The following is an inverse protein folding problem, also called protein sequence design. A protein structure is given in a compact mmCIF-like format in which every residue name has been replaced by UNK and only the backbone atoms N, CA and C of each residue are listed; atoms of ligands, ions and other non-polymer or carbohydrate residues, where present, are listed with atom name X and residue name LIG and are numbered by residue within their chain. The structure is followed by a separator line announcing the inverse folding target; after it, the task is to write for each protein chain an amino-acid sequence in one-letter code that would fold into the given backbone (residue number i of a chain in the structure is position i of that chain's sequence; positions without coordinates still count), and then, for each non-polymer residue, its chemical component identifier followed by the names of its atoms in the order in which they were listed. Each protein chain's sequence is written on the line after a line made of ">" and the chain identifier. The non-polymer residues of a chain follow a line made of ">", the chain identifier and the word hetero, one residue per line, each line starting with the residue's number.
data_IF_070681754041
#
_entry.id   IF_070681754041
#
_cell.length_a   1.000
_cell.length_b   1.000
_cell.length_c   1.000
_cell.angle_alpha   90.00
_cell.angle_beta   90.00
_cell.angle_gamma   90.00
#
_symmetry.space_group_name_H-M   'P 1'
#
loop_
_entity.id
_entity.type
_entity.pdbx_description
1 polymer ?
#
# COMPACT_ATOMS: atom_id res chain seq x y z
N UNK A 1 -1.10 -7.03 -28.37
CA UNK A 1 -0.13 -8.08 -28.31
C UNK A 1 -0.92 -9.44 -27.64
N UNK A 2 -0.87 -10.37 -28.68
CA UNK A 2 -1.35 -11.53 -27.65
C UNK A 2 -0.34 -12.74 -27.37
N UNK A 3 -0.83 -13.61 -26.39
CA UNK A 3 -0.42 -14.81 -25.69
C UNK A 3 -1.24 -15.41 -25.78
N UNK A 4 -0.99 -16.82 -25.92
CA UNK A 4 -1.44 -18.15 -26.14
C UNK A 4 -0.64 -19.41 -25.37
N UNK A 5 -1.77 -19.90 -24.16
CA UNK A 5 -0.56 -20.65 -23.19
C UNK A 5 -0.60 -22.26 -24.09
N UNK A 6 -1.36 -22.02 -24.72
CA UNK A 6 -1.05 -23.55 -25.82
C UNK A 6 -2.63 -24.76 -25.01
N UNK A 7 -3.08 -24.03 -23.85
CA UNK A 7 -3.99 -24.89 -23.31
C UNK A 7 -5.85 -24.72 -23.00
N UNK A 8 -5.48 -23.42 -24.15
CA UNK A 8 -7.09 -22.86 -23.88
C UNK A 8 -7.08 -21.40 -23.42
N UNK A 9 -6.83 -20.69 -23.43
CA UNK A 9 -6.13 -19.46 -22.69
C UNK A 9 -5.43 -18.09 -23.93
N UNK A 10 -6.43 -17.92 -24.41
CA UNK A 10 -5.72 -16.46 -24.87
C UNK A 10 -5.94 -15.00 -24.05
N UNK A 11 -4.29 -14.22 -23.89
CA UNK A 11 -4.92 -12.80 -23.39
C UNK A 11 -4.12 -12.25 -24.38
N UNK A 12 -5.02 -10.88 -24.95
CA UNK A 12 -4.88 -10.15 -25.70
C UNK A 12 -4.58 -8.94 -24.78
N UNK A 13 -3.32 -7.69 -24.99
CA UNK A 13 -2.56 -6.98 -24.21
C UNK A 13 -2.63 -5.49 -25.52
N UNK A 14 -3.67 -4.29 -25.06
CA UNK A 14 -4.11 -3.28 -25.63
C UNK A 14 -2.78 -2.57 -24.98
N UNK A 15 -2.16 -1.23 -26.02
CA UNK A 15 -1.04 -0.56 -25.44
C UNK A 15 -1.61 1.01 -25.96
N UNK A 16 -1.56 1.96 -25.34
CA UNK A 16 -1.59 3.58 -25.82
C UNK A 16 -0.39 4.23 -25.37
N UNK A 17 -0.55 5.52 -25.62
CA UNK A 17 0.26 6.52 -25.17
C UNK A 17 -0.41 7.55 -23.75
N UNK A 18 1.20 7.29 -22.81
CA UNK A 18 0.59 7.96 -22.04
C UNK A 18 0.34 9.83 -21.99
N UNK A 19 0.89 10.27 -23.03
CA UNK A 19 -0.04 11.65 -23.25
C UNK A 19 -1.23 11.62 -23.47
N UNK A 20 -2.04 10.85 -23.96
CA UNK A 20 -3.78 10.62 -24.27
C UNK A 20 -4.36 10.92 -22.72
N UNK A 21 -3.84 10.25 -21.63
CA UNK A 21 -4.22 10.28 -20.48
C UNK A 21 -3.88 12.06 -20.27
N UNK A 22 -2.90 12.33 -20.44
CA UNK A 22 -2.19 13.75 -19.85
C UNK A 22 -3.23 14.70 -20.35
N UNK A 23 -3.49 14.37 -22.03
CA UNK A 23 -4.19 15.57 -22.48
C UNK A 23 -6.16 15.46 -21.87
N UNK A 24 -6.34 14.49 -21.46
CA UNK A 24 -7.52 14.03 -20.92
C UNK A 24 -7.64 15.07 -19.64
N UNK A 25 -6.55 14.25 -18.78
CA UNK A 25 -6.62 15.18 -16.85
C UNK A 25 -6.64 16.69 -17.39
N UNK A 26 -5.45 17.25 -18.54
CA UNK A 26 -6.10 18.49 -18.92
C UNK A 26 -7.42 19.10 -18.85
N UNK A 27 -7.76 18.64 -19.65
CA UNK A 27 -9.22 18.62 -20.38
C UNK A 27 -10.57 19.01 -19.05
N UNK A 28 -10.35 17.79 -18.40
CA UNK A 28 -10.83 17.39 -17.14
C UNK A 28 -10.42 18.70 -15.89
N UNK A 29 -9.37 18.84 -15.67
CA UNK A 29 -9.00 20.10 -14.97
C UNK A 29 -9.66 21.57 -15.40
N UNK A 30 -9.98 21.80 -16.67
CA UNK A 30 -10.28 23.11 -17.35
C UNK A 30 -12.07 22.64 -17.01
N UNK A 31 -12.82 21.70 -17.03
CA UNK A 31 -13.94 21.43 -17.05
C UNK A 31 -14.45 21.32 -15.51
N UNK A 32 -13.68 21.22 -15.14
CA UNK A 32 -13.44 20.67 -13.50
C UNK A 32 -14.06 22.07 -12.09
N UNK A 33 -15.45 21.93 -12.11
CA UNK A 33 -16.03 23.10 -10.95
C UNK A 33 -15.36 23.02 -9.87
N UNK A 34 -15.98 23.55 -8.93
CA UNK A 34 -15.75 23.31 -7.54
C UNK A 34 -16.43 22.07 -6.06
N UNK A 35 -15.61 21.06 -6.48
CA UNK A 35 -16.21 19.85 -5.87
C UNK A 35 -15.69 18.20 -6.54
N UNK A 36 -15.18 18.26 -7.98
CA UNK A 36 -14.19 17.54 -8.54
C UNK A 36 -12.97 17.08 -7.66
N UNK A 37 -11.99 15.96 -8.30
CA UNK A 37 -10.92 16.10 -8.26
C UNK A 37 -10.46 15.91 -9.51
N UNK A 38 -9.49 16.62 -9.74
CA UNK A 38 -9.07 16.46 -11.20
C UNK A 38 -7.43 16.58 -11.05
N UNK A 39 -6.65 15.66 -11.70
CA UNK A 39 -5.11 15.21 -11.87
C UNK A 39 -4.31 17.12 -12.03
N UNK A 40 -3.89 17.37 -11.00
CA UNK A 40 -2.74 18.95 -11.36
C UNK A 40 -1.24 18.21 -11.80
N UNK A 41 -1.26 18.03 -12.99
CA UNK A 41 0.24 17.57 -13.57
C UNK A 41 1.16 18.98 -13.00
N UNK A 42 0.70 20.31 -12.57
CA UNK A 42 1.41 21.54 -12.56
C UNK A 42 2.56 21.66 -11.65
N UNK A 43 2.73 21.38 -10.31
CA UNK A 43 3.57 21.69 -8.89
C UNK A 43 3.35 20.64 -8.31
N UNK A 44 4.91 20.49 -7.61
CA UNK A 44 5.25 19.63 -6.40
C UNK A 44 4.78 20.75 -5.26
N UNK A 45 4.41 20.45 -4.71
CA UNK A 45 3.73 21.27 -3.35
C UNK A 45 5.41 21.71 -2.67
N UNK A 46 5.51 23.28 -2.29
CA UNK A 46 6.39 23.88 -1.38
C UNK A 46 6.53 25.20 -2.20
N UNK A 47 7.75 25.92 -1.40
CA UNK A 47 8.28 27.28 -1.73
C UNK A 47 8.67 26.96 -3.23
N UNK A 48 8.61 28.40 -3.87
CA UNK A 48 8.93 28.18 -5.53
C UNK A 48 10.83 27.89 -5.53
N UNK A 49 11.45 27.47 -6.38
CA UNK A 49 12.43 27.09 -6.90
C UNK A 49 13.53 28.40 -6.60
N UNK A 50 14.21 28.95 -5.58
CA UNK A 50 15.06 29.89 -4.84
C UNK A 50 15.82 30.81 -6.77
N UNK A 51 16.37 29.58 -7.15
CA UNK A 51 17.68 29.62 -8.15
C UNK A 51 16.51 30.13 -9.61
N UNK A 52 15.83 29.58 -9.58
CA UNK A 52 14.68 29.77 -11.02
C UNK A 52 14.13 31.49 -10.65
N UNK A 53 13.09 31.70 -9.30
CA UNK A 53 12.93 32.97 -8.93
C UNK A 53 14.18 33.83 -8.64
N UNK A 54 15.01 33.98 -8.72
CA UNK A 54 16.26 34.75 -8.42
C UNK A 54 16.67 34.83 -10.20
N UNK A 55 16.62 34.00 -10.80
CA UNK A 55 16.93 34.31 -12.39
C UNK A 55 15.97 34.72 -13.32
N UNK A 56 14.36 34.60 -12.54
CA UNK A 56 12.96 35.51 -13.86
C UNK A 56 12.92 36.15 -13.29
N UNK A 57 13.14 36.41 -12.19
CA UNK A 57 12.45 37.44 -10.97
C UNK A 57 10.37 37.37 -10.95
N UNK A 58 10.23 35.71 -11.28
CA UNK A 58 9.23 35.48 -10.86
C UNK A 58 8.49 34.39 -9.97
N UNK A 59 7.47 33.83 -9.43
CA UNK A 59 7.70 32.47 -8.48
C UNK A 59 7.92 31.40 -9.37
N UNK A 60 8.38 30.95 -9.54
CA UNK A 60 8.75 29.51 -10.53
C UNK A 60 8.85 28.26 -10.01
N UNK A 61 7.64 27.28 -10.25
CA UNK A 61 8.18 25.95 -10.06
C UNK A 61 8.18 25.25 -10.99
N UNK A 62 9.36 24.32 -10.19
CA UNK A 62 10.22 23.37 -11.59
C UNK A 62 8.26 22.30 -11.69
N UNK A 63 8.97 21.99 -13.23
CA UNK A 63 7.84 20.85 -13.67
C UNK A 63 7.80 19.65 -12.75
N UNK A 64 6.45 19.81 -12.03
CA UNK A 64 5.95 18.38 -11.59
C UNK A 64 5.70 17.32 -12.38
N UNK A 65 5.44 17.40 -14.25
CA UNK A 65 5.37 16.12 -14.85
C UNK A 65 6.76 16.12 -15.76
N UNK A 66 6.03 14.30 -16.07
CA UNK A 66 6.96 14.06 -17.29
C UNK A 66 7.19 14.21 -18.64
N UNK A 67 8.26 14.99 -19.17
CA UNK A 67 8.48 15.34 -20.50
C UNK A 67 8.89 13.99 -21.65
N UNK A 68 8.78 12.82 -20.98
CA UNK A 68 9.01 11.30 -21.71
C UNK A 68 7.55 10.92 -21.87
N UNK A 69 6.93 10.84 -22.86
CA UNK A 69 5.99 10.26 -23.31
C UNK A 69 6.26 8.17 -23.29
N UNK A 70 5.56 7.66 -22.34
CA UNK A 70 5.58 6.48 -22.27
C UNK A 70 4.43 5.57 -23.16
N UNK A 71 5.13 4.18 -23.54
CA UNK A 71 3.86 3.46 -23.70
C UNK A 71 3.16 2.79 -22.63
N UNK A 72 2.17 2.20 -22.78
CA UNK A 72 1.23 2.25 -21.52
C UNK A 72 0.31 1.22 -21.82
N UNK A 73 0.06 0.21 -20.94
CA UNK A 73 -0.94 -0.73 -20.78
C UNK A 73 -2.39 -0.26 -20.79
N UNK A 74 -2.96 -0.07 -22.02
CA UNK A 74 -4.75 0.03 -22.32
C UNK A 74 -5.60 -0.89 -21.64
N UNK A 75 -5.01 -2.18 -21.98
CA UNK A 75 -6.08 -3.44 -21.59
C UNK A 75 -5.36 -4.43 -21.59
N UNK A 76 -6.24 -5.55 -20.93
CA UNK A 76 -5.83 -6.89 -20.89
C UNK A 76 -7.65 -7.86 -21.05
N UNK A 77 -7.48 -8.43 -22.09
CA UNK A 77 -8.55 -9.04 -22.32
C UNK A 77 -8.60 -10.48 -22.31
N UNK A 78 -8.86 -11.35 -21.27
CA UNK A 78 -8.37 -12.67 -21.30
C UNK A 78 -9.73 -13.24 -21.82
N UNK A 79 -9.35 -14.53 -22.61
CA UNK A 79 -10.52 -15.50 -23.32
C UNK A 79 -9.97 -17.00 -23.15
N UNK A 80 -11.21 -17.76 -22.54
CA UNK A 80 -10.77 -18.74 -22.26
C UNK A 80 -10.82 -19.94 -23.04
N UNK A 81 -11.33 -19.21 -24.39
CA UNK A 81 -12.07 -20.24 -25.67
C UNK A 81 -12.84 -21.93 -25.57
N UNK A 82 -13.75 -21.05 -24.65
CA UNK A 82 -14.20 -22.64 -24.50
C UNK A 82 -15.78 -22.64 -25.72
N UNK A 83 -15.65 -21.82 -26.59
CA UNK A 83 -16.22 -21.82 -27.97
C UNK A 83 -15.26 -22.47 -28.96
N UNK A 84 -13.94 -22.88 -29.06
CA UNK A 84 -13.38 -24.12 -29.57
C UNK A 84 -13.96 -25.38 -29.21
N UNK A 85 -14.39 -25.76 -28.23
CA UNK A 85 -15.38 -26.95 -27.30
C UNK A 85 -16.91 -26.90 -27.81
N UNK A 86 -17.62 -25.79 -28.12
CA UNK A 86 -19.00 -25.70 -28.67
C UNK A 86 -19.68 -25.11 -27.10
N UNK A 87 -19.14 -24.65 -26.35
CA UNK A 87 -19.49 -24.23 -24.93
C UNK A 87 -19.29 -22.13 -25.40
N UNK A 88 -20.15 -21.40 -24.79
CA UNK A 88 -20.10 -20.34 -25.01
C UNK A 88 -18.48 -19.80 -24.15
N UNK A 89 -17.73 -18.44 -24.75
CA UNK A 89 -16.76 -18.53 -24.09
C UNK A 89 -16.56 -17.07 -22.82
N UNK A 90 -15.71 -17.34 -21.97
CA UNK A 90 -15.76 -16.27 -21.31
C UNK A 90 -14.36 -15.32 -21.57
N UNK A 91 -15.21 -13.69 -21.14
CA UNK A 91 -13.76 -13.05 -22.15
C UNK A 91 -14.14 -12.34 -20.26
N UNK A 92 -13.06 -11.64 -19.99
CA UNK A 92 -12.46 -10.81 -19.00
C UNK A 92 -11.53 -9.77 -19.62
N UNK A 93 -12.01 -8.33 -19.11
CA UNK A 93 -11.44 -7.29 -19.83
C UNK A 93 -11.54 -6.59 -18.79
N UNK A 94 -10.48 -5.80 -18.42
CA UNK A 94 -9.27 -5.06 -17.50
C UNK A 94 -9.07 -3.71 -18.67
N UNK A 95 -9.59 -2.65 -18.09
CA UNK A 95 -8.93 -1.61 -18.82
C UNK A 95 -7.97 -0.63 -17.68
N UNK A 96 -7.22 0.51 -18.48
CA UNK A 96 -6.06 0.73 -17.66
C UNK A 96 -6.39 3.01 -18.23
N UNK A 97 -6.30 3.52 -16.93
CA UNK A 97 -5.54 5.11 -17.59
C UNK A 97 -4.22 5.04 -16.08
N UNK A 98 -3.31 6.63 -16.79
CA UNK A 98 -2.32 6.62 -15.75
C UNK A 98 -2.17 8.02 -15.86
N UNK A 99 -1.63 8.57 -14.72
CA UNK A 99 -2.06 10.07 -14.13
C UNK A 99 -1.05 10.54 -13.59
N UNK A 100 -0.50 11.69 -13.76
CA UNK A 100 0.03 12.36 -12.88
C UNK A 100 1.38 11.54 -13.15
N UNK A 101 2.03 11.82 -14.21
CA UNK A 101 3.53 11.20 -14.61
C UNK A 101 4.61 12.17 -14.04
N UNK A 102 5.13 11.73 -13.67
CA UNK A 102 6.69 12.27 -12.99
C UNK A 102 8.25 11.85 -13.59
N UNK A 103 8.81 12.73 -13.85
CA UNK A 103 10.07 12.08 -14.29
C UNK A 103 11.64 13.48 -13.31
N UNK A 104 12.22 12.48 -12.91
CA UNK A 104 13.22 13.01 -12.04
C UNK A 104 14.30 13.83 -13.18
N UNK A 105 14.70 14.78 -13.54
CA UNK A 105 15.85 15.33 -14.64
C UNK A 105 17.23 15.34 -13.81
N UNK A 106 17.66 15.41 -12.80
CA UNK A 106 18.95 15.01 -12.34
C UNK A 106 19.58 13.79 -12.26
N UNK A 107 18.32 12.57 -11.99
CA UNK A 107 18.92 10.99 -11.77
C UNK A 107 18.34 10.60 -13.28
N UNK A 108 17.79 11.63 -14.05
CA UNK A 108 17.32 11.01 -15.28
C UNK A 108 16.43 9.48 -15.88
N UNK A 109 15.36 9.93 -14.70
CA UNK A 109 14.55 8.45 -13.87
C UNK A 109 13.42 8.88 -14.13
N UNK A 110 12.32 8.25 -14.69
CA UNK A 110 11.24 7.65 -14.75
C UNK A 110 10.63 7.42 -13.62
N UNK A 111 10.24 8.00 -12.50
CA UNK A 111 9.34 7.57 -11.01
C UNK A 111 7.86 6.98 -11.27
N UNK A 112 7.16 6.56 -12.69
CA UNK A 112 6.21 6.46 -12.78
C UNK A 112 5.01 7.48 -12.54
N UNK A 113 3.62 6.96 -12.28
CA UNK A 113 2.64 7.52 -12.13
C UNK A 113 2.34 7.87 -11.26
N UNK A 114 1.69 9.13 -10.64
CA UNK A 114 1.27 9.34 -9.22
C UNK A 114 -0.22 8.82 -8.98
N UNK A 115 -1.03 8.32 -9.99
CA UNK A 115 -2.29 7.60 -9.67
C UNK A 115 -2.11 6.78 -11.10
N UNK A 116 -3.36 5.69 -10.90
CA UNK A 116 -3.93 4.88 -11.98
C UNK A 116 -4.82 4.31 -11.41
N UNK A 117 -5.80 4.36 -12.99
CA UNK A 117 -7.44 3.71 -13.11
C UNK A 117 -7.19 2.50 -13.48
N UNK A 118 -8.01 1.43 -12.85
CA UNK A 118 -8.22 0.13 -13.62
C UNK A 118 -9.73 -0.12 -13.49
N UNK A 119 -10.50 -0.38 -14.59
CA UNK A 119 -11.67 -0.96 -14.65
C UNK A 119 -11.91 -2.18 -14.97
N UNK A 120 -12.05 -2.84 -14.39
CA UNK A 120 -12.77 -4.37 -14.60
C UNK A 120 -13.94 -4.59 -15.04
N UNK A 121 -14.08 -4.83 -16.22
CA UNK A 121 -15.89 -4.71 -17.11
C UNK A 121 -16.16 -5.90 -16.32
N UNK A 122 -18.05 -5.56 -16.30
CA UNK A 122 -18.43 -6.88 -15.24
C UNK A 122 -19.05 -7.64 -16.90
N UNK A 123 -19.90 -8.48 -16.63
CA UNK A 123 -20.74 -9.55 -17.24
C UNK A 123 -21.97 -9.48 -16.63
N UNK A 124 -22.68 -10.53 -17.47
CA UNK A 124 -24.20 -10.60 -17.04
C UNK A 124 -24.25 -11.38 -15.29
N UNK A 125 -23.12 -11.85 -14.81
CA UNK A 125 -22.73 -12.38 -13.59
C UNK A 125 -22.23 -11.65 -12.81
N UNK A 126 -21.38 -10.55 -12.71
CA UNK A 126 -20.71 -9.93 -12.34
C UNK A 126 -20.61 -8.34 -12.71
N UNK A 127 -20.43 -7.28 -11.66
CA UNK A 127 -20.91 -5.83 -12.39
C UNK A 127 -19.64 -5.70 -12.43
N UNK A 128 -19.56 -4.30 -13.10
CA UNK A 128 -18.19 -3.44 -13.48
C UNK A 128 -17.57 -2.82 -12.37
N UNK A 129 -16.13 -2.89 -11.79
CA UNK A 129 -15.89 -2.75 -11.06
C UNK A 129 -14.88 -1.48 -11.50
N UNK A 130 -14.11 -0.42 -10.55
CA UNK A 130 -13.81 0.65 -10.73
C UNK A 130 -12.43 0.42 -9.72
N UNK A 131 -11.18 0.98 -10.07
CA UNK A 131 -10.22 0.72 -8.44
C UNK A 131 -9.11 1.74 -9.16
N UNK A 132 -9.18 3.05 -8.38
CA UNK A 132 -8.30 4.01 -8.44
C UNK A 132 -6.98 3.99 -7.28
N UNK A 133 -6.05 3.68 -7.60
CA UNK A 133 -4.74 3.72 -6.83
C UNK A 133 -3.84 5.26 -6.86
N UNK A 134 -3.46 5.41 -6.00
CA UNK A 134 -2.49 6.81 -6.06
C UNK A 134 -1.05 5.83 -5.07
N UNK A 135 0.14 6.59 -5.75
CA UNK A 135 1.32 6.15 -5.69
C UNK A 135 2.26 7.13 -5.34
N UNK A 136 3.08 6.83 -3.93
CA UNK A 136 4.06 8.06 -3.89
C UNK A 136 5.38 7.76 -5.24
N UNK A 137 5.66 8.98 -5.60
CA UNK A 137 6.94 9.26 -6.96
C UNK A 137 8.29 9.18 -6.35
N UNK A 138 8.21 9.59 -5.29
CA UNK A 138 9.90 10.13 -4.65
C UNK A 138 10.17 11.07 -4.88
N UNK A 139 9.37 12.07 -5.08
CA UNK A 139 9.64 13.67 -6.02
C UNK A 139 10.65 14.55 -4.62
N UNK A 140 11.84 14.88 -5.41
CA UNK A 140 12.66 15.31 -4.79
C UNK A 140 12.34 16.58 -4.12
N UNK A 141 13.00 17.45 -2.89
CA UNK A 141 12.13 18.53 -2.64
C UNK A 141 12.73 19.36 -3.16
N UNK A 142 11.84 21.09 -3.01
CA UNK A 142 12.66 21.47 -3.70
C UNK A 142 13.85 22.37 -2.82
N UNK A 143 13.76 22.23 -2.22
CA UNK A 143 14.83 22.92 -1.18
C UNK A 143 16.26 22.27 -1.46
N UNK A 144 16.53 20.94 -2.28
CA UNK A 144 17.78 20.21 -2.47
C UNK A 144 17.82 20.27 -4.29
N UNK A 145 16.49 20.83 -5.14
CA UNK A 145 16.69 20.38 -6.48
C UNK A 145 17.58 20.79 -7.14
N UNK A 146 18.48 22.11 -6.97
CA UNK A 146 19.34 22.60 -7.08
C UNK A 146 20.54 21.98 -7.19
N UNK A 147 20.72 21.19 -5.72
CA UNK A 147 21.68 20.40 -5.69
C UNK A 147 21.99 18.91 -6.37
N UNK A 148 22.82 18.77 -7.32
CA UNK A 148 22.52 17.61 -8.46
C UNK A 148 23.85 16.45 -7.37
N UNK A 149 24.26 16.80 -6.51
CA UNK A 149 24.78 15.77 -5.12
C UNK A 149 24.31 15.62 -3.88
N UNK A 150 23.20 16.28 -3.88
CA UNK A 150 22.31 15.98 -2.73
C UNK A 150 21.54 14.67 -2.49
N UNK A 151 21.28 13.78 -2.06
CA UNK A 151 20.46 13.01 -2.23
C UNK A 151 18.99 12.91 -1.64
N UNK A 152 18.53 12.47 -2.67
CA UNK A 152 16.81 12.81 -2.31
C UNK A 152 15.82 11.70 -1.20
N UNK A 153 15.65 12.23 0.03
CA UNK A 153 15.20 11.43 0.45
C UNK A 153 14.33 10.30 0.82
N UNK A 154 13.36 10.65 -0.31
CA UNK A 154 12.22 10.52 -0.71
C UNK A 154 12.19 9.47 -1.99
N UNK A 155 13.54 8.92 -2.14
CA UNK A 155 13.83 8.05 -3.40
C UNK A 155 13.23 6.63 -3.17
N UNK A 156 13.32 6.15 -2.08
CA UNK A 156 13.07 5.49 -1.81
C UNK A 156 11.30 4.83 -1.40
N UNK A 157 10.56 5.78 -1.62
CA UNK A 157 8.36 6.12 -1.56
C UNK A 157 8.78 5.95 -3.24
N UNK A 158 9.44 5.94 -4.36
CA UNK A 158 8.92 5.71 -6.37
C UNK A 158 8.11 4.27 -5.89
N UNK A 159 7.47 4.46 -6.30
CA UNK A 159 6.23 3.68 -6.93
C UNK A 159 4.90 3.08 -5.45
N UNK A 160 5.16 3.43 -4.34
CA UNK A 160 4.64 3.05 -2.92
C UNK A 160 3.32 3.58 -3.32
N UNK A 161 2.19 2.43 -2.79
CA UNK A 161 1.10 2.86 -3.49
C UNK A 161 0.83 3.44 -1.48
N UNK A 162 -0.37 4.20 -1.55
CA UNK A 162 -0.56 4.90 -0.51
C UNK A 162 -1.99 5.20 -0.30
N UNK A 163 -2.66 5.52 -1.56
CA UNK A 163 -4.42 5.30 -1.69
C UNK A 163 -4.75 4.52 -2.30
N UNK A 164 -5.69 3.19 -2.12
CA UNK A 164 -6.84 2.90 -3.07
C UNK A 164 -8.02 2.49 -3.04
N UNK A 165 -8.70 3.45 -3.73
CA UNK A 165 -10.24 3.44 -3.76
C UNK A 165 -10.65 2.46 -4.65
N UNK A 166 -12.09 1.69 -4.29
CA UNK A 166 -12.51 0.76 -5.11
C UNK A 166 -14.31 1.61 -5.30
N UNK A 167 -14.62 1.20 -6.68
CA UNK A 167 -16.49 2.13 -7.04
C UNK A 167 -16.94 0.56 -7.70
N UNK A 168 -18.39 0.84 -7.39
CA UNK A 168 -19.16 0.01 -8.75
C UNK A 168 -19.27 0.94 -9.65
N UNK A 169 -19.63 -0.05 -10.81
CA UNK A 169 -20.18 0.71 -11.78
C UNK A 169 -20.41 2.12 -11.67
N UNK A 170 -21.59 2.19 -11.09
CA UNK A 170 -22.02 3.51 -10.57
C UNK A 170 -21.61 4.78 -10.02
N UNK A 171 -20.21 4.47 -9.69
CA UNK A 171 -19.67 5.60 -8.93
C UNK A 171 -19.63 5.51 -7.67
N UNK A 172 -20.40 4.20 -7.24
CA UNK A 172 -20.63 4.54 -5.48
C UNK A 172 -19.30 4.03 -5.05
N UNK A 173 -18.66 4.53 -3.87
CA UNK A 173 -17.47 4.24 -3.36
C UNK A 173 -17.74 3.11 -2.61
N UNK A 174 -17.47 1.97 -2.17
CA UNK A 174 -16.83 0.20 -1.81
C UNK A 174 -16.23 0.70 -0.58
N UNK A 175 -15.30 1.02 -0.62
CA UNK A 175 -13.88 1.15 0.21
C UNK A 175 -12.84 1.95 -0.28
N UNK A 176 -12.00 2.79 0.73
CA UNK A 176 -10.88 3.33 0.46
C UNK A 176 -9.97 2.61 1.75
N UNK A 177 -8.51 2.62 0.78
CA UNK A 177 -7.46 1.76 1.58
C UNK A 177 -6.27 2.67 1.74
N UNK A 178 -5.45 3.22 2.71
CA UNK A 178 -4.66 4.08 2.79
C UNK A 178 -3.51 3.52 3.66
N UNK A 179 -2.47 3.50 3.33
CA UNK A 179 -1.09 3.09 3.69
C UNK A 179 -0.02 4.38 4.17
N UNK A 180 0.27 3.93 5.69
CA UNK A 180 1.20 4.79 5.81
C UNK A 180 3.14 4.26 5.11
N UNK A 181 3.51 5.00 5.03
CA UNK A 181 5.22 4.62 4.70
C UNK A 181 6.05 4.88 5.77
N UNK A 182 6.47 4.33 6.47
CA UNK A 182 7.83 4.44 7.05
C UNK A 182 9.06 4.24 5.99
N UNK A 183 9.99 5.62 6.17
CA UNK A 183 11.03 5.62 5.74
C UNK A 183 12.28 5.28 6.69
N UNK A 184 13.23 3.90 6.47
CA UNK A 184 14.36 4.01 7.55
C UNK A 184 15.52 4.06 6.88
N UNK A 185 16.54 4.61 7.32
CA UNK A 185 17.81 4.38 7.38
C UNK A 185 18.06 3.58 7.75
N UNK A 186 19.18 2.51 7.05
CA UNK A 186 19.73 1.20 7.62
C UNK A 186 20.63 1.04 7.56
N UNK A 187 21.51 1.99 6.73
CA UNK A 187 23.28 2.35 6.78
C UNK A 187 23.67 3.31 5.99
N UNK A 188 24.92 4.04 6.08
CA UNK A 188 25.59 5.20 5.34
C UNK A 188 26.44 3.84 4.64
N UNK A 189 26.60 4.26 3.45
CA UNK A 189 27.88 3.55 2.83
C UNK A 189 29.10 4.39 2.96
N UNK A 190 30.48 3.79 2.52
CA UNK A 190 31.73 3.94 3.01
C UNK A 190 32.05 5.45 1.86
N UNK A 191 31.13 5.40 0.91
CA UNK A 191 30.75 6.83 0.07
C UNK A 191 30.07 7.82 0.53
N UNK A 192 29.51 7.62 1.63
CA UNK A 192 28.58 8.65 1.97
C UNK A 192 27.35 8.44 1.75
N UNK A 193 27.28 7.34 1.28
CA UNK A 193 25.34 7.72 0.77
C UNK A 193 24.27 6.65 1.53
N UNK A 194 23.15 7.35 1.86
CA UNK A 194 22.91 6.40 2.46
C UNK A 194 21.79 5.66 1.72
N UNK A 195 21.29 4.80 2.37
CA UNK A 195 20.57 2.98 2.38
C UNK A 195 19.88 2.94 3.04
N UNK A 196 18.30 3.91 2.09
CA UNK A 196 16.90 3.91 2.71
C UNK A 196 15.77 2.44 2.03
N UNK A 197 15.47 1.94 2.77
CA UNK A 197 14.17 1.00 2.96
C UNK A 197 12.85 1.73 3.33
N UNK A 198 12.09 1.44 2.48
CA UNK A 198 10.48 1.75 2.69
C UNK A 198 9.41 0.77 2.56
N UNK A 199 8.43 0.81 3.62
CA UNK A 199 7.56 -0.29 4.07
C UNK A 199 6.04 0.48 4.80
N UNK A 200 5.33 -0.79 4.49
CA UNK A 200 3.98 -0.17 5.35
C UNK A 200 3.92 -0.19 6.85
N UNK A 201 4.06 1.09 7.83
CA UNK A 201 3.91 0.73 8.87
C UNK A 201 2.53 0.79 9.38
N UNK A 202 1.74 1.54 8.18
CA UNK A 202 0.41 1.28 8.84
C UNK A 202 -0.12 0.89 7.83
N UNK A 203 -1.68 0.12 7.80
CA UNK A 203 -2.93 0.27 6.88
C UNK A 203 -4.04 0.71 7.67
N UNK A 204 -5.08 1.64 7.16
CA UNK A 204 -6.19 1.95 7.48
C UNK A 204 -7.03 1.69 6.33
N UNK A 205 -8.01 1.46 6.72
CA UNK A 205 -8.97 0.88 5.71
C UNK A 205 -10.79 1.46 6.39
N UNK A 206 -11.27 2.23 4.91
CA UNK A 206 -12.67 2.75 5.22
C UNK A 206 -13.47 1.98 4.42
N UNK A 207 -14.83 1.30 5.18
CA UNK A 207 -15.69 0.36 4.41
C UNK A 207 -16.74 0.63 4.46
N UNK A 208 -17.43 1.33 3.26
CA UNK A 208 -18.05 1.58 2.95
C UNK A 208 -19.84 0.94 3.31
N UNK A 209 -21.26 1.71 3.36
CA UNK A 209 -22.43 1.01 3.50
C UNK A 209 -22.77 1.44 1.67
N UNK A 210 -23.14 -0.15 1.23
CA UNK A 210 -23.17 -0.15 0.05
C UNK A 210 -24.79 -0.83 0.04
N UNK A 211 -25.36 -0.40 1.05
CA UNK A 211 -26.94 -1.13 0.87
C UNK A 211 -27.26 0.45 0.40
N UNK A 212 -27.87 1.07 -1.08
CA UNK A 212 -27.92 1.99 -1.29
C UNK A 212 -29.41 2.80 -0.93
N UNK A 213 -30.55 1.50 -0.30
CA UNK A 213 -31.23 2.36 0.38
C UNK A 213 -30.91 3.12 1.83
N UNK A 214 -30.17 2.40 2.00
CA UNK A 214 -29.53 2.83 3.72
C UNK A 214 -29.26 4.28 3.74
N UNK A 215 -29.41 5.30 4.13
CA UNK A 215 -29.14 7.00 5.34
C UNK A 215 -27.53 6.47 4.89
N UNK A 216 -26.95 5.49 5.24
CA UNK A 216 -25.14 5.58 5.48
C UNK A 216 -24.49 5.48 3.68
N UNK A 217 -25.29 5.43 2.88
CA UNK A 217 -25.07 5.34 1.50
C UNK A 217 -24.96 6.46 0.49
N UNK A 218 -25.56 8.00 1.44
CA UNK A 218 -25.44 8.79 1.04
C UNK A 218 -23.98 9.65 1.19
N UNK A 219 -23.53 10.33 -0.15
CA UNK A 219 -22.28 11.02 -0.14
C UNK A 219 -22.06 11.56 1.48
N UNK A 220 -20.82 11.23 1.84
CA UNK A 220 -20.27 11.73 2.75
C UNK A 220 -19.80 12.95 2.89
N UNK A 221 -19.47 13.75 4.05
CA UNK A 221 -19.38 15.37 4.64
C UNK A 221 -17.76 15.43 5.52
N UNK A 222 -17.01 14.43 5.30
CA UNK A 222 -16.28 14.46 6.61
C UNK A 222 -14.63 14.27 5.65
N UNK A 223 -13.66 13.90 6.63
CA UNK A 223 -12.31 12.99 5.89
C UNK A 223 -11.72 12.90 7.42
N UNK A 224 -10.35 12.07 6.95
CA UNK A 224 -9.22 11.83 8.06
C UNK A 224 -8.34 12.46 7.99
N UNK A 225 -7.36 13.19 9.02
CA UNK A 225 -6.63 13.02 8.69
C UNK A 225 -5.44 11.94 8.62
N UNK A 226 -4.11 11.61 8.18
CA UNK A 226 -3.91 10.05 8.69
C UNK A 226 -2.35 10.35 8.46
N UNK A 227 -1.42 9.96 8.98
CA UNK A 227 -0.22 10.03 7.99
C UNK A 227 0.24 9.10 7.41
N UNK A 228 0.91 10.31 6.65
CA UNK A 228 1.36 9.65 5.10
C UNK A 228 2.40 9.19 4.78
N UNK A 229 3.69 9.61 5.15
CA UNK A 229 4.85 9.48 5.68
C UNK A 229 5.30 9.46 6.67
N UNK A 230 6.36 8.20 7.34
CA UNK A 230 7.14 8.91 8.72
C UNK A 230 8.54 8.53 8.16
N UNK A 231 9.19 9.09 8.93
CA UNK A 231 10.70 8.88 9.19
C UNK A 231 11.18 7.48 10.28
N UNK A 232 11.73 7.24 10.32
CA UNK A 232 12.44 6.12 11.60
C UNK A 232 14.17 6.31 11.33
N UNK A 233 14.64 6.86 12.49
CA UNK A 233 16.01 6.94 12.78
C UNK A 233 16.20 5.99 13.55
N UNK A 234 17.45 4.86 13.18
CA UNK A 234 18.01 3.68 14.09
C UNK A 234 19.42 4.44 14.91
N UNK A 235 19.47 3.96 15.42
CA UNK A 235 20.96 4.01 16.42
C UNK A 235 21.15 2.47 17.14
N UNK A 236 22.14 1.98 16.50
CA UNK A 236 23.19 0.81 16.80
C UNK A 236 21.52 -0.55 17.65
N UNK A 237 20.89 -1.06 16.37
CA UNK A 237 20.15 -1.98 16.70
C UNK A 237 18.95 -2.44 16.03
N UNK A 238 18.19 -2.94 15.96
CA UNK A 238 16.88 -3.34 14.54
C UNK A 238 15.85 -2.58 14.93
N UNK A 239 15.93 -1.95 16.08
CA UNK A 239 14.45 -0.97 16.34
C UNK A 239 14.72 0.10 16.13
N UNK A 240 13.86 1.12 15.69
CA UNK A 240 13.89 2.71 16.01
C UNK A 240 13.65 3.59 17.36
N UNK A 241 14.66 4.39 17.08
CA UNK A 241 14.82 5.22 18.21
C UNK A 241 14.31 6.70 18.42
N UNK A 242 13.82 6.21 17.07
CA UNK A 242 12.66 7.81 16.77
C UNK A 242 11.34 7.45 15.93
N UNK A 243 10.17 7.86 15.31
CA UNK A 243 9.63 8.26 14.41
C UNK A 243 9.20 10.04 14.18
N UNK A 244 9.14 10.32 13.20
CA UNK A 244 8.60 11.55 13.00
C UNK A 244 8.13 11.66 11.79
N UNK A 245 6.39 11.87 11.97
CA UNK A 245 5.88 12.50 10.29
C UNK A 245 6.13 13.28 9.58
N UNK A 246 6.61 13.40 8.38
CA UNK A 246 6.99 13.72 7.15
C UNK A 246 5.81 14.54 6.68
N UNK A 247 4.83 13.40 6.47
CA UNK A 247 3.82 14.32 5.66
C UNK A 247 2.68 13.49 6.39
N UNK A 248 1.15 14.02 6.07
CA UNK A 248 -0.23 13.35 6.11
C UNK A 248 -0.86 13.55 4.77
N UNK A 249 -2.14 13.14 4.89
CA UNK A 249 -3.07 12.90 3.81
C UNK A 249 -4.38 12.84 4.02
N UNK A 250 -4.95 14.20 3.76
CA UNK A 250 -6.44 14.07 4.06
C UNK A 250 -7.09 12.79 2.99
N UNK A 251 -7.81 12.35 3.73
CA UNK A 251 -8.77 10.87 3.08
C UNK A 251 -10.14 11.37 3.40
N UNK A 252 -11.11 11.78 2.61
CA UNK A 252 -12.29 12.15 1.73
C UNK A 252 -12.99 10.45 2.55
N UNK A 253 -13.85 11.18 3.61
CA UNK A 253 -15.05 9.78 3.91
C UNK A 253 -16.18 9.89 2.50
N UNK A 254 -16.39 9.05 2.05
CA UNK A 254 -16.76 8.87 0.37
C UNK A 254 -18.79 8.77 1.11
N UNK A 255 -18.91 8.42 1.74
CA UNK A 255 -20.26 7.83 2.01
C UNK A 255 -20.59 8.15 3.36
N UNK A 256 -21.63 8.79 3.97
CA UNK A 256 -21.74 9.10 5.39
C UNK A 256 -21.86 7.43 6.45
N UNK A 257 -22.35 6.42 5.66
CA UNK A 257 -22.30 5.30 6.65
C UNK A 257 -20.28 4.62 6.61
N UNK A 258 -19.68 4.38 7.40
CA UNK A 258 -18.69 3.74 7.24
C UNK A 258 -18.11 3.18 8.88
N UNK A 259 -16.93 2.17 8.77
CA UNK A 259 -16.21 1.68 9.62
C UNK A 259 -15.26 1.54 9.23
N UNK A 260 -14.30 2.23 10.14
CA UNK A 260 -12.56 2.34 10.09
C UNK A 260 -12.18 1.65 10.66
N UNK A 261 -11.13 0.63 9.87
CA UNK A 261 -10.39 -0.55 10.29
C UNK A 261 -9.10 -0.27 10.30
N UNK A 262 -8.14 -0.63 11.14
CA UNK A 262 -6.46 -0.41 11.40
C UNK A 262 -5.42 -1.62 11.45
N UNK A 263 -4.88 -1.36 10.97
CA UNK A 263 -3.49 -2.60 11.20
C UNK A 263 -1.90 -1.38 11.44
N UNK A 264 -1.19 -1.89 12.01
CA UNK A 264 -0.01 -1.37 12.36
C UNK A 264 1.38 -2.30 12.30
N UNK A 265 1.98 -2.66 11.84
CA UNK A 265 3.51 -3.09 11.82
C UNK A 265 4.54 -2.56 13.23
N UNK A 266 4.51 -2.92 14.08
CA UNK A 266 5.01 -2.42 14.90
C UNK A 266 6.64 -2.46 15.61
N UNK A 267 6.94 -3.97 15.00
CA UNK A 267 8.51 -4.06 14.62
C UNK A 267 8.62 -4.77 13.34
N UNK A 268 9.97 -4.25 12.63
CA UNK A 268 10.29 -5.01 11.50
C UNK A 268 12.12 -4.81 12.20
N UNK A 269 12.82 -5.17 11.47
CA UNK A 269 14.05 -5.56 11.79
C UNK A 269 15.05 -4.58 10.59
N UNK A 270 16.33 -4.75 11.02
CA UNK A 270 16.87 -4.02 9.71
C UNK A 270 16.83 -4.73 8.55
N UNK A 271 16.55 -6.59 8.38
CA UNK A 271 16.59 -7.31 7.30
C UNK A 271 15.35 -7.23 6.58
N UNK A 272 14.29 -6.66 7.23
CA UNK A 272 12.98 -6.27 6.83
C UNK A 272 11.80 -7.40 7.29
N UNK A 273 12.07 -8.04 8.02
CA UNK A 273 11.28 -9.42 8.73
C UNK A 273 10.20 -8.62 9.63
N UNK A 274 8.98 -8.93 9.44
CA UNK A 274 8.21 -8.41 10.24
C UNK A 274 7.52 -9.29 11.50
N UNK A 275 8.00 -8.99 13.11
CA UNK A 275 8.48 -9.20 13.58
C UNK A 275 7.08 -9.09 15.04
N UNK A 276 6.56 -7.90 14.81
CA UNK A 276 5.37 -7.97 15.54
C UNK A 276 4.14 -6.57 14.79
N UNK A 277 3.28 -6.72 15.24
CA UNK A 277 1.73 -6.07 14.26
C UNK A 277 0.70 -6.92 14.37
N UNK A 278 -0.20 -5.59 14.93
CA UNK A 278 -1.04 -5.55 15.61
C UNK A 278 -2.21 -4.95 14.87
N UNK A 279 -3.43 -5.89 14.54
CA UNK A 279 -5.17 -5.61 13.89
C UNK A 279 -5.78 -5.02 15.39
N UNK A 280 -6.22 -3.79 15.00
CA UNK A 280 -6.67 -3.06 16.23
C UNK A 280 -8.35 -3.37 15.57
N UNK A 281 -8.50 -4.06 14.60
CA UNK A 281 -10.09 -4.24 14.25
C UNK A 281 -10.72 -2.46 13.95
N UNK A 282 -12.08 -2.48 14.25
CA UNK A 282 -12.53 -1.56 13.96
C UNK A 282 -12.53 -0.41 14.87
N UNK A 283 -11.97 0.81 14.32
CA UNK A 283 -11.46 2.41 15.51
C UNK A 283 -12.27 2.63 15.60
N UNK A 284 -13.57 3.29 14.52
CA UNK A 284 -14.09 4.46 14.64
C UNK A 284 -15.83 3.73 13.46
N UNK A 285 -16.63 4.63 13.35
CA UNK A 285 -17.78 4.71 12.08
C UNK A 285 -18.73 5.97 12.73
N UNK A 286 -19.47 5.96 11.80
CA UNK A 286 -20.49 6.63 11.73
C UNK A 286 -21.47 7.07 12.75
N UNK A 287 -21.30 6.00 14.17
CA UNK A 287 -21.97 6.29 15.27
C UNK A 287 -20.91 6.86 16.77
N UNK A 288 -19.91 7.04 16.33
CA UNK A 288 -18.28 7.82 16.90
C UNK A 288 -18.09 6.53 17.71
N UNK A 289 -18.47 5.11 17.04
CA UNK A 289 -17.96 4.09 17.86
C UNK A 289 -16.76 4.46 18.45
N UNK A 290 -16.22 4.23 19.74
CA UNK A 290 -14.74 4.12 20.74
C UNK A 290 -14.64 2.59 20.78
N UNK A 291 -13.35 1.82 20.51
CA UNK A 291 -13.25 0.45 21.09
C UNK A 291 -13.27 0.58 22.84
N UNK A 292 -14.21 0.25 23.57
CA UNK A 292 -14.12 -0.43 24.55
C UNK A 292 -12.55 -0.98 25.46
N UNK A 293 -11.44 -0.77 24.93
CA UNK A 293 -10.35 -1.51 25.69
C UNK A 293 -9.64 -2.57 24.73
N UNK A 294 -9.19 -1.83 23.57
CA UNK A 294 -8.39 -2.57 22.41
C UNK A 294 -8.53 -3.71 22.63
N UNK A 295 -9.59 -3.52 21.55
CA UNK A 295 -10.13 -5.27 20.79
C UNK A 295 -8.65 -5.51 19.86
N UNK A 296 -7.66 -5.65 20.03
CA UNK A 296 -6.69 -5.61 19.36
C UNK A 296 -6.01 -7.27 19.21
N UNK A 297 -5.43 -8.00 17.97
CA UNK A 297 -4.63 -9.17 17.96
C UNK A 297 -3.13 -8.47 17.35
N UNK A 298 -2.79 -9.09 18.01
CA UNK A 298 -1.27 -8.94 17.73
C UNK A 298 -0.48 -10.12 17.46
N UNK A 299 -0.02 -10.13 16.16
CA UNK A 299 0.47 -11.33 15.66
C UNK A 299 2.50 -11.18 15.77
N UNK A 300 3.38 -12.10 16.20
CA UNK A 300 4.63 -11.94 16.81
C UNK A 300 5.37 -13.31 15.88
N UNK A 301 6.81 -13.10 15.51
CA UNK A 301 7.55 -13.64 15.15
C UNK A 301 8.60 -14.27 15.61
N UNK A 302 9.77 -14.42 15.09
CA UNK A 302 10.95 -14.62 15.99
C UNK A 302 11.41 -15.38 14.65
N UNK A 303 12.68 -14.02 13.89
CA UNK A 303 13.21 -15.12 12.48
C UNK A 303 14.67 -15.13 13.28
N UNK A 304 15.16 -16.62 12.45
CA UNK A 304 16.72 -16.79 13.12
C UNK A 304 17.33 -17.35 11.59
N UNK A 305 19.02 -16.50 11.50
CA UNK A 305 19.69 -17.26 10.66
C UNK A 305 19.98 -18.55 11.04
N UNK A 306 19.68 -19.73 10.17
CA UNK A 306 19.64 -20.91 10.19
C UNK A 306 21.08 -21.20 9.49
N UNK A 307 21.39 -20.73 8.14
CA UNK A 307 22.32 -21.33 7.73
C UNK A 307 23.42 -19.61 7.29
N UNK A 308 24.18 -19.34 7.68
CA UNK A 308 25.26 -18.51 8.12
C UNK A 308 25.91 -18.12 6.84
N UNK A 309 26.65 -19.04 6.10
CA UNK A 309 26.91 -19.31 4.47
C UNK A 309 26.17 -19.01 3.88
N UNK A 310 24.70 -19.73 3.75
CA UNK A 310 23.62 -19.32 2.85
C UNK A 310 22.93 -18.34 3.06
N UNK A 311 23.03 -17.54 3.39
CA UNK A 311 22.29 -16.15 4.40
C UNK A 311 20.34 -16.63 4.22
N UNK A 312 20.72 -18.00 4.83
CA UNK A 312 19.16 -18.44 5.09
C UNK A 312 18.41 -18.28 6.66
N UNK A 313 17.60 -17.59 6.38
CA UNK A 313 17.11 -16.74 7.32
C UNK A 313 15.30 -17.82 7.32
N UNK A 314 15.07 -18.03 8.40
CA UNK A 314 13.48 -19.22 9.02
C UNK A 314 12.93 -18.55 10.26
N UNK A 315 11.86 -18.43 10.04
CA UNK A 315 10.63 -18.60 11.10
C UNK A 315 10.99 -19.15 12.19
N UNK A 316 11.84 -19.37 13.53
CA UNK A 316 11.69 -20.63 14.29
C UNK A 316 10.56 -20.03 15.03
N UNK A 317 9.51 -19.30 15.77
CA UNK A 317 9.06 -19.12 16.68
C UNK A 317 7.75 -18.30 16.10
N UNK A 318 6.40 -18.61 16.44
CA UNK A 318 5.37 -17.49 16.07
C UNK A 318 4.02 -17.97 17.01
N UNK A 319 3.49 -17.13 17.41
CA UNK A 319 2.43 -17.00 18.24
C UNK A 319 1.13 -15.83 17.62
N UNK A 320 0.10 -15.57 18.24
CA UNK A 320 -0.98 -14.77 18.12
C UNK A 320 -0.87 -14.02 19.88
N UNK A 321 -1.16 -12.91 20.10
CA UNK A 321 -1.54 -12.50 21.82
C UNK A 321 -3.38 -11.87 21.28
N UNK A 322 -4.16 -12.24 21.75
CA UNK A 322 -5.51 -11.22 21.81
C UNK A 322 -5.69 -10.66 22.76
N UNK A 323 -6.71 -9.62 22.74
CA UNK A 323 -7.60 -8.64 23.57
C UNK A 323 -7.59 -9.70 25.20
N UNK A 324 -7.34 -8.90 26.32
CA UNK A 324 -7.88 -9.60 27.53
C UNK A 324 -6.73 -11.03 27.78
N UNK A 325 -5.69 -11.27 27.16
CA UNK A 325 -5.27 -12.60 27.06
C UNK A 325 -4.17 -12.78 27.84
N UNK A 326 -3.28 -11.18 28.37
CA UNK A 326 -2.21 -10.80 29.00
C UNK A 326 -1.03 -11.85 27.83
N UNK A 327 -0.33 -12.47 28.44
CA UNK A 327 1.11 -12.74 27.88
C UNK A 327 1.09 -14.40 27.49
N UNK A 328 -0.84 -14.58 27.57
CA UNK A 328 -0.77 -15.91 26.80
C UNK A 328 -0.48 -15.88 25.40
N UNK A 329 0.21 -16.63 24.82
CA UNK A 329 0.16 -17.04 22.77
C UNK A 329 -0.74 -18.05 22.30
N UNK A 330 -1.41 -17.77 21.84
CA UNK A 330 -2.49 -18.36 21.03
C UNK A 330 -1.93 -18.87 19.59
N UNK A 331 -2.05 -19.66 19.14
CA UNK A 331 -1.67 -20.78 17.93
C UNK A 331 -0.20 -20.51 17.96
N UNK A 332 0.01 -20.79 19.17
CA UNK A 332 1.78 -20.64 19.47
C UNK A 332 2.45 -21.95 18.66
N UNK A 333 3.58 -21.86 18.19
CA UNK A 333 4.78 -22.81 16.99
C UNK A 333 5.85 -22.53 17.11
N UNK A 334 6.78 -23.25 17.16
CA UNK A 334 7.89 -23.92 16.92
C UNK A 334 8.60 -24.06 15.94
N UNK A 335 9.66 -24.11 15.25
CA UNK A 335 10.22 -24.51 14.02
C UNK A 335 11.55 -25.03 14.53
N UNK A 336 12.08 -25.88 13.99
CA UNK A 336 13.64 -26.15 14.37
C UNK A 336 14.34 -26.43 12.91
N UNK A 337 15.71 -26.12 12.45
CA UNK A 337 15.63 -26.23 10.77
C UNK A 337 17.25 -26.77 10.85
N UNK A 338 17.59 -27.37 9.95
CA UNK A 338 19.12 -28.02 9.60
C UNK A 338 19.80 -26.93 9.44
N UNK A 339 20.93 -26.53 10.24
CA UNK A 339 22.09 -25.87 10.36
C UNK A 339 22.67 -25.65 8.87
N UNK A 340 22.95 -26.70 8.25
CA UNK A 340 23.74 -26.80 6.80
C UNK A 340 22.97 -26.54 5.92
N UNK A 341 21.47 -27.00 5.62
CA UNK A 341 20.40 -26.80 4.10
C UNK A 341 19.62 -25.95 4.79
N UNK A 342 19.47 -25.55 5.86
CA UNK A 342 17.88 -24.90 5.83
C UNK A 342 16.64 -25.07 6.03
N UNK A 343 16.60 -27.28 6.19
CA UNK A 343 15.22 -27.85 5.77
C UNK A 343 14.76 -28.15 7.39
N UNK A 344 13.46 -27.53 7.02
CA UNK A 344 12.42 -27.99 8.56
C UNK A 344 12.63 -29.23 8.90
N UNK A 345 13.69 -29.45 10.72
CA UNK A 345 13.87 -30.50 11.19
C UNK A 345 12.15 -30.92 11.55
N UNK A 346 11.81 -30.00 12.32
CA UNK A 346 10.63 -30.02 13.40
C UNK A 346 9.75 -29.06 13.69
N UNK A 347 7.90 -29.23 13.53
CA UNK A 347 7.72 -28.06 14.16
C UNK A 347 6.49 -28.93 15.12
N UNK A 348 6.58 -28.40 15.92
CA UNK A 348 5.59 -28.46 17.22
C UNK A 348 4.56 -27.34 16.87
N UNK A 349 3.33 -27.61 17.67
CA UNK A 349 2.25 -26.62 17.52
C UNK A 349 2.06 -26.64 18.98
N UNK A 350 1.57 -25.47 19.64
CA UNK A 350 0.94 -25.57 20.92
C UNK A 350 -0.58 -25.49 21.21
N UNK A 351 -1.35 -25.84 21.73
CA UNK A 351 -2.53 -25.71 21.78
C UNK A 351 -2.83 -25.50 22.98
N UNK A 352 -3.03 -24.05 23.57
CA UNK A 352 -3.99 -23.82 25.03
C UNK A 352 -5.12 -23.68 25.19
N UNK A 353 -5.67 -24.68 25.70
CA UNK A 353 -7.50 -24.80 26.22
C UNK A 353 -7.36 -23.62 26.64
N UNK A 354 -8.33 -22.52 26.73
CA UNK A 354 -8.65 -21.52 27.94
C UNK A 354 -9.74 -21.87 28.82
N UNK A 355 -9.68 -21.82 29.92
CA UNK A 355 -10.11 -22.38 31.14
C UNK A 355 -12.00 -22.32 30.73
N UNK A 356 -12.80 -23.43 31.28
CA UNK A 356 -14.20 -23.02 30.65
C UNK A 356 -14.29 -22.01 32.48
N UNK A 357 -15.77 -22.12 31.94
CA UNK A 357 -16.45 -20.96 33.26
C UNK A 357 -16.36 -21.72 34.82
N UNK A 358 -15.33 -21.43 36.20
CA UNK A 358 -15.13 -22.31 36.82
C UNK A 358 -13.93 -23.44 36.90
N UNK A 359 -13.15 -23.04 36.20
CA UNK A 359 -11.72 -23.32 35.72
C UNK A 359 -11.00 -22.59 36.06
N UNK A 360 -9.52 -22.38 37.21
CA UNK A 360 -8.43 -21.42 36.94
C UNK A 360 -7.38 -21.28 36.61
N UNK A 361 -6.90 -22.21 36.04
CA UNK A 361 -6.11 -22.41 34.97
C UNK A 361 -6.10 -22.85 33.98
N UNK A 362 -5.09 -22.58 32.41
CA UNK A 362 -5.58 -23.20 31.28
C UNK A 362 -4.45 -24.44 31.48
N UNK A 363 -5.31 -25.20 30.45
CA UNK A 363 -4.77 -26.54 29.98
C UNK A 363 -3.41 -26.72 29.03
N UNK A 364 -2.17 -26.26 29.03
CA UNK A 364 -1.57 -26.92 27.87
C UNK A 364 -1.54 -27.62 27.30
N UNK A 365 -1.54 -28.27 25.71
CA UNK A 365 -1.64 -29.73 25.01
C UNK A 365 -0.61 -29.14 24.02
N UNK A 366 0.51 -30.29 23.95
CA UNK A 366 1.33 -30.32 22.89
C UNK A 366 1.01 -31.20 21.92
N UNK A 367 0.58 -30.66 20.74
CA UNK A 367 0.42 -31.33 19.33
C UNK A 367 1.46 -31.42 18.18
N UNK A 368 2.02 -32.35 17.92
CA UNK A 368 3.20 -32.78 17.07
C UNK A 368 4.30 -33.75 17.36
N UNK A 369 4.51 -34.73 16.37
CA UNK A 369 6.08 -35.39 16.16
C UNK A 369 6.95 -34.48 15.86
#
# INVERSE_FOLDING_TARGET
>A
VGVDNGLGADTTIGYGSSAEDYLADLRETEECGAGCEAFTWSHVDGDPDALLAGLSGEEVFRSGGSPVVSTVVRSVETNDRMDLVGREANVTTTTFAYHDGYYEGIEQEFRGFGAADAEALGDSNHPTQLTRTHFHQGRRPQAIATDRLAQNPYEALKGRQWLSETLDEAGHYLSSSHATIALRLLSTGLDGRELWYAYVSQSDELRYDTDTESAGSAPGSGSLTLPSVVRQDVVAGAIPSSETTLSERVIALRTAGYAHLRTTIDEVDNLGHVREQTAHGRLTDTNGFIPSGGEAVSSHQRPELTVPSGWIWRTSEQWVTGHGAGTTKLGWSVSTYDTTTGDLLRARQFARRMPRLGESTPVDYAFGT
#
